data_IF_474070260172
#
_entry.id   IF_474070260172
#
_cell.length_a   1.000
_cell.length_b   1.000
_cell.length_c   1.000
_cell.angle_alpha   90.00
_cell.angle_beta   90.00
_cell.angle_gamma   90.00
#
_symmetry.space_group_name_H-M   'P 1'
#
loop_
_entity.id
_entity.type
_entity.pdbx_description
1 polymer ?
#
# COMPACT_ATOMS: atom_id res chain seq x y z
N UNK A 1 -22.30 -7.96 -12.07
CA UNK A 1 -21.33 -8.89 -13.16
C UNK A 1 -20.59 -10.00 -11.98
N UNK A 2 -20.92 -10.73 -11.86
CA UNK A 2 -20.26 -11.14 -10.28
C UNK A 2 -19.09 -12.33 -10.59
N UNK A 3 -19.00 -12.24 -12.34
CA UNK A 3 -17.83 -13.51 -12.34
C UNK A 3 -16.59 -12.89 -13.23
N UNK A 4 -16.30 -11.36 -13.21
CA UNK A 4 -15.06 -10.93 -13.88
C UNK A 4 -13.60 -11.02 -12.82
N UNK A 5 -12.56 -11.05 -13.59
CA UNK A 5 -11.63 -11.74 -12.43
C UNK A 5 -10.89 -12.94 -11.98
N UNK A 6 -12.22 -13.37 -11.55
CA UNK A 6 -11.83 -14.23 -10.59
C UNK A 6 -10.99 -15.39 -11.23
N UNK A 7 -10.92 -15.41 -12.55
CA UNK A 7 -9.68 -15.95 -13.17
C UNK A 7 -7.86 -16.26 -12.76
N UNK A 8 -8.10 -14.85 -12.11
CA UNK A 8 -6.74 -14.85 -11.47
C UNK A 8 -6.38 -15.32 -9.74
N UNK A 9 -7.32 -15.42 -9.19
CA UNK A 9 -7.30 -16.41 -8.17
C UNK A 9 -7.43 -18.10 -8.27
N UNK A 10 -8.15 -18.11 -9.54
CA UNK A 10 -7.44 -19.39 -9.64
C UNK A 10 -6.02 -20.23 -10.55
N UNK A 11 -5.57 -19.08 -11.26
CA UNK A 11 -4.28 -19.55 -12.28
C UNK A 11 -3.07 -19.72 -10.91
N UNK A 12 -2.37 -20.39 -11.50
CA UNK A 12 -1.29 -21.29 -10.77
C UNK A 12 -0.19 -20.30 -10.28
N UNK A 13 0.10 -19.30 -11.40
CA UNK A 13 1.09 -18.10 -10.79
C UNK A 13 0.20 -17.37 -9.64
N UNK A 14 -1.14 -16.89 -9.52
CA UNK A 14 -1.00 -16.31 -8.63
C UNK A 14 -1.23 -16.91 -7.22
N UNK A 15 -1.92 -17.84 -7.20
CA UNK A 15 -1.46 -19.07 -5.96
C UNK A 15 -0.07 -19.23 -5.54
N UNK A 16 0.74 -19.12 -6.45
CA UNK A 16 2.17 -19.83 -5.87
C UNK A 16 2.51 -18.27 -5.09
N UNK A 17 2.02 -16.84 -6.13
CA UNK A 17 2.32 -15.85 -5.43
C UNK A 17 1.71 -15.21 -3.56
N UNK A 18 0.75 -15.51 -3.66
CA UNK A 18 -0.13 -15.98 -2.72
C UNK A 18 0.30 -16.77 -1.69
N UNK A 19 1.06 -17.72 -1.74
CA UNK A 19 1.27 -18.69 -0.39
C UNK A 19 2.79 -18.18 -0.03
N UNK A 20 2.56 -17.95 1.18
CA UNK A 20 3.61 -17.36 2.24
C UNK A 20 4.92 -18.20 2.34
N UNK A 21 4.36 -19.81 1.72
CA UNK A 21 5.85 -20.38 1.54
C UNK A 21 6.59 -20.43 0.55
N UNK A 22 6.29 -19.72 -0.08
CA UNK A 22 6.64 -19.27 -1.31
C UNK A 22 7.46 -17.88 -1.83
N UNK A 23 7.42 -17.29 -0.98
CA UNK A 23 7.83 -15.43 -0.67
C UNK A 23 8.89 -15.27 -1.24
N UNK A 24 10.13 -16.16 -0.79
CA UNK A 24 11.25 -15.92 -1.00
C UNK A 24 11.72 -16.29 -2.52
N UNK A 25 10.82 -17.17 -3.01
CA UNK A 25 11.10 -17.58 -4.47
C UNK A 25 10.68 -16.11 -5.55
N UNK A 26 9.61 -15.51 -5.35
CA UNK A 26 9.43 -14.37 -6.22
C UNK A 26 9.54 -12.82 -5.55
N UNK A 27 10.03 -12.64 -3.94
CA UNK A 27 10.21 -11.46 -3.14
C UNK A 27 9.27 -10.61 -3.13
N UNK A 28 8.02 -12.06 -2.73
CA UNK A 28 6.48 -10.91 -2.65
C UNK A 28 6.24 -10.27 -4.26
N UNK A 29 6.70 -10.17 -5.19
CA UNK A 29 6.41 -9.35 -6.55
C UNK A 29 5.85 -10.10 -7.31
N UNK A 30 4.35 -9.64 -7.78
CA UNK A 30 3.53 -10.28 -8.95
C UNK A 30 3.50 -8.72 -10.02
N UNK A 31 3.78 -9.65 -11.17
CA UNK A 31 3.27 -8.39 -12.61
C UNK A 31 2.09 -9.37 -13.04
N UNK A 32 1.02 -8.36 -13.59
CA UNK A 32 0.23 -8.39 -14.57
C UNK A 32 0.28 -7.80 -15.74
N UNK A 33 0.73 -8.63 -16.68
CA UNK A 33 0.61 -7.80 -17.82
C UNK A 33 -0.86 -8.05 -18.64
N UNK A 34 -1.03 -6.91 -19.77
CA UNK A 34 -2.19 -6.81 -20.52
C UNK A 34 -1.94 -5.75 -21.34
N UNK A 35 -2.60 -5.46 -22.51
CA UNK A 35 -2.78 -4.92 -23.79
C UNK A 35 -4.16 -3.22 -22.81
N UNK A 36 -3.32 -2.34 -23.27
CA UNK A 36 -4.06 -1.43 -22.69
C UNK A 36 -5.76 -1.28 -22.99
N UNK A 37 -6.40 -0.89 -22.00
CA UNK A 37 -8.13 -1.44 -22.10
C UNK A 37 -8.50 -2.66 -21.50
N UNK A 38 -7.51 -3.50 -21.40
CA UNK A 38 -7.92 -5.26 -21.09
C UNK A 38 -8.67 -5.08 -19.44
N UNK A 39 -8.52 -4.37 -18.90
CA UNK A 39 -9.10 -4.05 -17.43
C UNK A 39 -8.22 -4.34 -16.60
N UNK A 40 -6.68 -4.00 -16.18
CA UNK A 40 -5.68 -4.50 -15.69
C UNK A 40 -5.99 -4.05 -14.24
N UNK A 41 -6.36 -2.42 -14.40
CA UNK A 41 -6.82 -1.67 -12.81
C UNK A 41 -7.89 -2.08 -12.50
N UNK A 42 -9.00 -2.78 -13.23
CA UNK A 42 -10.17 -3.55 -12.75
C UNK A 42 -9.44 -5.27 -11.92
N UNK A 43 -8.96 -5.91 -12.73
CA UNK A 43 -8.26 -6.73 -11.83
C UNK A 43 -7.37 -6.29 -10.16
N UNK A 44 -6.56 -5.58 -10.46
CA UNK A 44 -5.92 -5.19 -9.50
C UNK A 44 -6.93 -4.78 -8.30
N UNK A 45 -7.96 -3.84 -8.83
CA UNK A 45 -8.75 -3.51 -7.71
C UNK A 45 -9.37 -4.63 -7.08
N UNK A 46 -9.68 -5.81 -7.79
CA UNK A 46 -10.82 -7.25 -7.10
C UNK A 46 -9.35 -7.77 -6.51
N UNK A 47 -8.26 -7.53 -6.53
CA UNK A 47 -7.09 -8.40 -5.85
C UNK A 47 -7.21 -7.78 -4.59
N UNK A 48 -7.23 -6.08 -4.42
CA UNK A 48 -6.95 -5.57 -3.00
C UNK A 48 -8.30 -6.38 -2.27
N UNK A 49 -9.34 -6.24 -2.90
CA UNK A 49 -10.37 -6.53 -1.95
C UNK A 49 -10.48 -8.27 -1.85
N UNK A 50 -9.58 -9.10 -2.58
CA UNK A 50 -9.56 -10.77 -2.03
C UNK A 50 -8.65 -10.34 -0.90
N UNK A 51 -7.53 -9.47 -1.21
CA UNK A 51 -6.20 -9.09 0.09
C UNK A 51 -6.82 -9.41 1.23
N UNK A 52 -7.83 -7.79 1.30
CA UNK A 52 -8.29 -7.67 2.64
C UNK A 52 -9.23 -8.48 3.25
N UNK A 53 -9.94 -10.09 2.19
CA UNK A 53 -10.56 -10.75 2.99
C UNK A 53 -9.60 -12.30 3.21
N UNK A 54 -8.61 -12.32 2.54
CA UNK A 54 -7.41 -13.59 2.89
C UNK A 54 -6.76 -13.22 4.12
N UNK A 55 -6.26 -11.63 4.29
CA UNK A 55 -5.44 -11.14 5.64
C UNK A 55 -6.15 -10.36 6.41
N UNK A 56 -7.47 -10.87 7.15
CA UNK A 56 -8.30 -9.47 7.63
C UNK A 56 -7.35 -9.30 8.79
N UNK A 57 -7.92 -8.03 9.11
CA UNK A 57 -6.81 -6.89 9.84
C UNK A 57 -6.87 -7.17 11.56
N UNK A 58 -7.10 -8.30 11.75
CA UNK A 58 -6.47 -9.12 13.47
C UNK A 58 -5.42 -10.27 13.11
N UNK A 59 -5.26 -10.18 11.87
CA UNK A 59 -4.11 -10.96 11.54
C UNK A 59 -2.79 -10.10 10.97
N UNK A 60 -3.30 -9.14 9.53
CA UNK A 60 -2.39 -8.37 9.28
C UNK A 60 -3.16 -7.45 8.56
N UNK A 61 -2.25 -6.29 8.81
CA UNK A 61 -2.78 -5.10 8.08
C UNK A 61 -2.47 -4.94 6.17
N UNK A 62 -3.60 -4.92 6.03
CA UNK A 62 -3.25 -4.89 4.48
C UNK A 62 -3.39 -3.31 3.81
N UNK A 63 -2.40 -2.63 3.76
CA UNK A 63 -2.72 -1.58 2.97
C UNK A 63 -2.01 -1.05 1.28
N UNK A 64 -2.58 0.16 0.48
CA UNK A 64 -2.65 0.37 -0.45
C UNK A 64 -2.24 1.14 -1.29
N UNK A 65 -1.53 1.66 -2.25
CA UNK A 65 -1.97 3.00 -3.03
C UNK A 65 -1.71 2.39 -4.74
N UNK A 66 -1.94 3.14 -5.43
CA UNK A 66 -2.14 3.66 -6.55
C UNK A 66 -1.37 4.68 -7.74
N UNK A 67 -0.35 4.10 -8.29
CA UNK A 67 0.30 5.39 -9.10
C UNK A 67 -0.84 5.65 -10.09
N UNK A 68 -1.19 6.61 -10.20
CA UNK A 68 -2.00 7.23 -11.30
C UNK A 68 -1.11 8.40 -12.36
N UNK A 69 -0.37 7.71 -13.09
CA UNK A 69 0.53 8.59 -14.43
C UNK A 69 -0.56 9.67 -14.73
N UNK A 70 -1.32 10.13 -14.94
CA UNK A 70 -2.54 10.61 -15.53
C UNK A 70 -3.52 11.36 -15.06
N UNK A 71 -2.95 11.39 -13.09
CA UNK A 71 -3.48 12.76 -12.32
C UNK A 71 -2.95 13.83 -12.29
N UNK A 72 -3.83 14.91 -11.59
CA UNK A 72 -3.27 16.39 -11.70
C UNK A 72 -2.48 16.89 -10.90
N UNK A 73 -2.57 15.74 -9.45
CA UNK A 73 -1.96 16.07 -8.55
C UNK A 73 -0.63 15.07 -8.61
N UNK A 74 0.31 15.74 -7.63
CA UNK A 74 1.90 14.88 -7.57
C UNK A 74 1.60 14.16 -6.30
N UNK A 75 1.07 14.13 -5.96
CA UNK A 75 0.57 12.73 -4.46
C UNK A 75 0.61 11.85 -5.23
N UNK A 76 -0.63 11.65 -6.22
CA UNK A 76 -0.72 10.53 -7.40
C UNK A 76 0.28 9.62 -7.87
N UNK A 77 1.56 10.28 -7.92
CA UNK A 77 2.49 9.88 -8.99
C UNK A 77 4.15 9.66 -7.96
N UNK A 78 4.24 10.50 -6.95
CA UNK A 78 4.96 10.27 -6.13
C UNK A 78 5.57 9.32 -5.09
N UNK A 79 6.29 8.52 -5.01
CA UNK A 79 7.16 7.82 -4.17
C UNK A 79 6.71 8.80 -2.62
N UNK A 80 6.58 10.12 -2.04
CA UNK A 80 6.29 11.15 -1.05
C UNK A 80 4.29 10.27 -0.81
N UNK A 81 3.93 10.85 -1.91
CA UNK A 81 2.11 10.30 -1.67
C UNK A 81 2.14 8.45 -1.40
N UNK A 82 2.73 8.02 -1.61
CA UNK A 82 2.73 6.62 -1.48
C UNK A 82 3.34 6.42 0.24
N UNK A 83 3.79 7.13 0.74
CA UNK A 83 4.63 6.86 1.78
C UNK A 83 3.86 7.23 2.84
N UNK A 84 3.04 8.92 2.28
CA UNK A 84 2.07 9.86 3.38
C UNK A 84 1.07 8.61 3.07
N UNK A 85 0.36 8.11 2.23
CA UNK A 85 -1.16 7.18 2.07
C UNK A 85 -0.51 5.71 3.25
N UNK A 86 0.62 5.18 2.84
CA UNK A 86 0.62 3.90 3.28
C UNK A 86 1.16 4.16 5.39
N UNK A 87 1.42 5.26 5.74
CA UNK A 87 1.85 5.66 7.06
C UNK A 87 0.80 6.06 7.93
N UNK A 88 -0.41 6.73 6.80
CA UNK A 88 -1.58 7.27 7.49
C UNK A 88 -2.86 6.08 7.64
N UNK A 89 -2.71 4.63 6.33
CA UNK A 89 -3.21 3.88 6.58
C UNK A 89 -2.95 2.59 8.05
N UNK A 90 -1.62 2.42 8.15
CA UNK A 90 -1.01 2.03 9.00
C UNK A 90 -1.61 2.44 10.48
N UNK A 91 -1.32 3.90 10.47
CA UNK A 91 -1.48 4.83 11.90
C UNK A 91 -3.31 4.34 12.18
N UNK A 92 -3.98 3.66 11.23
CA UNK A 92 -5.56 3.92 11.03
C UNK A 92 -6.14 2.13 11.87
N UNK A 93 -4.96 1.56 11.55
CA UNK A 93 -4.97 0.11 11.90
C UNK A 93 -4.25 0.07 12.80
N UNK A 94 -3.56 0.68 13.19
CA UNK A 94 -2.42 -0.11 14.61
C UNK A 94 -1.85 1.36 15.50
N UNK A 95 -3.50 1.51 16.36
CA UNK A 95 -3.11 2.44 17.20
C UNK A 95 -1.17 2.81 18.19
N UNK A 96 -1.30 1.55 18.52
CA UNK A 96 -0.26 1.62 18.85
C UNK A 96 0.94 2.13 18.37
N UNK A 97 1.01 2.33 17.11
CA UNK A 97 2.20 2.91 16.07
C UNK A 97 1.78 4.41 16.05
N UNK A 98 0.49 4.63 15.72
CA UNK A 98 0.40 6.38 15.71
C UNK A 98 0.71 6.93 16.91
N UNK A 99 0.79 6.41 18.36
CA UNK A 99 1.42 6.89 19.11
C UNK A 99 3.04 7.22 19.26
N UNK A 100 3.37 6.27 18.53
CA UNK A 100 5.32 6.59 18.56
C UNK A 100 5.58 7.52 17.13
N UNK A 101 4.69 7.84 16.32
CA UNK A 101 4.60 8.45 15.37
C UNK A 101 4.35 9.68 15.69
N UNK A 102 3.48 10.36 16.58
CA UNK A 102 3.27 11.70 16.82
C UNK A 102 4.34 11.50 17.77
N UNK A 103 4.60 11.06 19.02
CA UNK A 103 6.11 11.55 19.62
C UNK A 103 7.65 11.92 18.74
N UNK A 104 7.50 10.92 17.52
CA UNK A 104 8.80 11.09 16.91
C UNK A 104 8.45 12.31 16.22
N UNK A 105 7.11 12.77 15.83
CA UNK A 105 6.64 14.08 15.18
C UNK A 105 6.92 15.54 15.69
N UNK A 106 6.51 15.09 17.12
CA UNK A 106 5.83 16.45 17.69
C UNK A 106 6.33 17.80 18.28
N UNK A 107 8.07 17.38 18.32
CA UNK A 107 8.62 18.62 18.53
C UNK A 107 8.75 19.82 17.12
N UNK A 108 8.15 19.50 16.39
CA UNK A 108 7.52 20.51 15.23
C UNK A 108 6.53 21.92 15.16
N UNK A 109 6.39 21.88 16.27
CA UNK A 109 5.28 22.39 16.63
C UNK A 109 5.51 24.23 17.13
N UNK A 110 6.51 24.55 17.34
CA UNK A 110 7.25 25.86 17.66
C UNK A 110 7.90 26.72 16.62
N UNK A 111 8.27 25.92 15.44
CA UNK A 111 8.93 27.01 14.29
C UNK A 111 8.29 27.03 12.76
N UNK A 112 7.83 28.25 12.86
CA UNK A 112 7.16 29.38 12.00
C UNK A 112 5.99 28.77 11.46
N UNK A 113 5.17 29.55 10.33
CA UNK A 113 4.41 29.48 9.89
C UNK A 113 4.06 28.78 8.47
N UNK A 114 4.65 28.29 8.04
CA UNK A 114 4.88 27.07 6.78
C UNK A 114 4.58 25.71 7.01
N UNK A 115 3.65 25.43 6.27
CA UNK A 115 3.41 23.70 6.70
C UNK A 115 4.17 22.89 6.87
N UNK A 116 4.47 22.44 7.90
CA UNK A 116 5.39 21.42 7.91
C UNK A 116 5.06 20.48 7.23
N UNK A 117 5.73 20.25 6.30
CA UNK A 117 5.63 18.91 4.79
C UNK A 117 6.65 17.82 5.44
N UNK A 118 6.15 16.77 5.88
CA UNK A 118 6.99 15.49 6.07
C UNK A 118 7.64 15.32 4.53
N UNK A 119 8.80 15.13 4.89
CA UNK A 119 9.90 14.35 3.90
C UNK A 119 9.43 13.27 3.35
N UNK A 120 9.95 12.74 2.08
CA UNK A 120 10.28 11.51 1.64
C UNK A 120 11.16 10.62 2.52
N UNK A 121 12.16 11.34 2.89
CA UNK A 121 13.34 10.30 3.90
C UNK A 121 12.37 9.47 5.26
N UNK A 122 11.76 10.86 5.74
CA UNK A 122 11.66 11.04 7.31
C UNK A 122 10.19 9.74 7.14
N UNK A 123 9.28 9.37 6.20
CA UNK A 123 8.28 8.49 5.79
C UNK A 123 8.63 7.28 5.64
N UNK A 124 9.69 6.89 4.58
CA UNK A 124 10.26 5.90 4.57
C UNK A 124 11.37 5.23 5.58
N UNK A 125 12.12 6.01 6.53
CA UNK A 125 12.46 5.73 8.04
C UNK A 125 12.00 5.16 8.52
N UNK A 126 10.18 6.02 9.35
CA UNK A 126 9.68 4.84 10.18
C UNK A 126 9.20 3.93 9.40
N UNK A 127 8.46 4.20 8.12
CA UNK A 127 8.00 2.61 7.82
C UNK A 127 9.17 1.42 8.01
N UNK A 128 10.29 1.59 7.87
CA UNK A 128 11.29 0.32 7.92
C UNK A 128 11.49 0.17 9.52
N UNK A 129 11.39 1.32 10.08
CA UNK A 129 11.12 0.67 11.59
C UNK A 129 10.03 0.06 12.10
N UNK A 130 8.92 0.35 11.32
CA UNK A 130 7.74 -0.68 11.83
C UNK A 130 7.37 -1.93 11.35
N UNK A 131 7.98 -1.81 9.65
CA UNK A 131 7.92 -3.49 9.10
C UNK A 131 8.39 -4.72 9.36
#
# INVERSE_FOLDING_TARGET
MPATCRWLFEHVAFKRWSDDGQMYDHQGFFWLKGKPGCGKSTVMKNTLTWARKKWPKDIQTTVHYFFNARARGILEKSSLGLYRSVVHQIMLACPELKASFLDKFADRGEQDDAEVEWTENELQDFLVEVA
#
